data_IF_246081130006
#
_entry.id   IF_246081130006
#
_cell.length_a   1.000
_cell.length_b   1.000
_cell.length_c   1.000
_cell.angle_alpha   90.00
_cell.angle_beta   90.00
_cell.angle_gamma   90.00
#
_symmetry.space_group_name_H-M   'P 1'
#
loop_
_entity.id
_entity.type
_entity.pdbx_description
1 polymer ?
#
# COMPACT_ATOMS: atom_id res chain seq x y z
N UNK A 1 43.22 -34.94 -14.05
CA UNK A 1 42.70 -33.87 -13.03
C UNK A 1 41.45 -33.77 -12.75
N UNK A 2 41.14 -34.67 -11.74
CA UNK A 2 39.71 -34.59 -10.80
C UNK A 2 39.85 -33.50 -10.30
N UNK A 3 38.95 -32.38 -10.57
CA UNK A 3 38.47 -31.37 -9.34
C UNK A 3 37.96 -31.42 -8.32
N UNK A 4 38.42 -31.47 -7.52
CA UNK A 4 37.46 -31.60 -6.24
C UNK A 4 36.58 -30.46 -6.19
N UNK A 5 35.29 -30.37 -6.22
CA UNK A 5 34.02 -29.66 -5.73
C UNK A 5 34.47 -29.12 -4.16
N UNK A 6 34.66 -28.37 -4.17
CA UNK A 6 34.24 -28.28 -2.28
C UNK A 6 33.41 -28.63 -1.55
N UNK A 7 33.05 -29.22 -0.52
CA UNK A 7 31.79 -29.95 0.03
C UNK A 7 31.54 -28.70 0.14
N UNK A 8 29.74 -28.96 -0.35
CA UNK A 8 28.83 -28.07 0.19
C UNK A 8 28.22 -28.05 1.26
N UNK A 9 27.80 -27.17 2.12
CA UNK A 9 27.03 -27.57 3.41
C UNK A 9 26.13 -28.48 2.88
N UNK A 10 25.91 -29.66 3.28
CA UNK A 10 24.86 -30.52 3.06
C UNK A 10 23.31 -30.17 3.75
N UNK A 11 23.39 -29.14 4.41
CA UNK A 11 21.99 -28.36 5.03
C UNK A 11 21.88 -27.66 3.82
N UNK A 12 22.30 -27.16 3.33
CA UNK A 12 22.33 -26.01 2.25
C UNK A 12 21.12 -26.12 1.36
N UNK A 13 20.30 -25.70 1.17
CA UNK A 13 18.83 -25.87 0.61
C UNK A 13 18.87 -24.57 -0.72
N UNK A 14 19.73 -24.44 -1.88
CA UNK A 14 19.53 -23.56 -2.85
C UNK A 14 17.73 -23.39 -3.40
N UNK A 15 17.13 -24.37 -2.82
CA UNK A 15 16.01 -23.77 -3.74
C UNK A 15 15.05 -22.82 -2.65
N UNK A 16 15.20 -23.04 -1.71
CA UNK A 16 14.78 -22.21 -0.66
C UNK A 16 15.66 -20.92 0.04
N UNK A 17 17.17 -21.03 -0.50
CA UNK A 17 17.62 -19.62 -0.57
C UNK A 17 17.27 -19.19 -1.77
N UNK A 18 17.39 -19.69 -2.92
CA UNK A 18 16.44 -18.93 -4.25
C UNK A 18 14.76 -18.48 -3.93
N UNK A 19 14.14 -19.06 -3.50
CA UNK A 19 12.83 -19.15 -3.27
C UNK A 19 12.72 -17.32 -2.15
N UNK A 20 13.74 -17.67 -1.13
CA UNK A 20 13.82 -16.44 -0.42
C UNK A 20 14.53 -15.07 -0.86
N UNK A 21 15.37 -15.36 -2.40
CA UNK A 21 15.78 -14.36 -2.74
C UNK A 21 14.95 -13.90 -4.18
N UNK A 22 14.33 -14.52 -4.81
CA UNK A 22 13.49 -14.36 -5.92
C UNK A 22 12.50 -14.82 -5.86
N UNK A 23 12.02 -15.83 -5.00
CA UNK A 23 10.06 -15.54 -4.96
C UNK A 23 9.03 -14.48 -4.52
N UNK A 24 7.77 -14.86 -5.05
CA UNK A 24 6.93 -13.71 -4.70
C UNK A 24 7.32 -13.20 -3.52
N UNK A 25 7.11 -11.65 -3.92
CA UNK A 25 7.53 -10.83 -3.14
C UNK A 25 5.73 -9.98 -2.39
N UNK A 26 6.27 -10.05 -1.27
CA UNK A 26 4.75 -9.26 -0.86
C UNK A 26 4.52 -7.94 -1.52
N UNK A 27 3.31 -7.82 -1.26
CA UNK A 27 2.82 -6.44 -1.96
C UNK A 27 2.90 -5.43 -0.71
N UNK A 28 4.12 -3.88 -1.01
CA UNK A 28 3.93 -3.15 -0.31
C UNK A 28 2.92 -2.39 0.10
N UNK A 29 2.32 -1.99 -0.47
CA UNK A 29 0.84 -1.60 -0.64
C UNK A 29 -0.15 -2.25 -1.50
N UNK A 30 -1.32 -2.55 -1.26
CA UNK A 30 -2.91 -2.84 -1.92
C UNK A 30 -3.73 -1.10 -1.79
N UNK A 31 -4.04 -0.68 -2.83
CA UNK A 31 -4.80 0.53 -3.23
C UNK A 31 -6.22 0.05 -4.11
N UNK A 32 -7.14 0.60 -3.67
CA UNK A 32 -8.86 0.27 -4.50
C UNK A 32 -9.48 1.45 -4.74
N UNK A 33 -9.82 1.25 -5.95
CA UNK A 33 -10.56 2.55 -6.41
C UNK A 33 -12.07 1.84 -6.75
N UNK A 34 -12.70 2.66 -5.77
CA UNK A 34 -14.36 2.43 -5.94
C UNK A 34 -15.29 3.74 -6.06
N UNK A 35 -16.28 3.40 -6.92
CA UNK A 35 -17.15 4.65 -7.64
C UNK A 35 -17.85 4.69 -6.67
N UNK A 36 -17.60 4.77 -5.32
CA UNK A 36 -18.50 5.05 -4.33
C UNK A 36 -18.30 6.58 -3.47
N UNK A 37 -18.78 7.59 -3.69
CA UNK A 37 -18.54 8.77 -3.06
C UNK A 37 -18.22 9.30 -1.75
N UNK A 38 -19.12 8.27 -0.97
CA UNK A 38 -19.54 8.38 -0.10
C UNK A 38 -18.19 7.64 0.96
N UNK A 39 -17.19 7.95 1.42
CA UNK A 39 -16.25 7.81 2.22
C UNK A 39 -16.69 6.92 3.92
N UNK A 40 -17.62 7.53 4.52
CA UNK A 40 -18.26 7.16 5.64
C UNK A 40 -19.14 5.73 5.37
N UNK A 41 -19.82 5.89 4.10
CA UNK A 41 -20.76 4.98 4.17
C UNK A 41 -20.40 3.23 3.31
N UNK A 42 -18.77 3.94 2.52
CA UNK A 42 -18.31 3.06 2.30
C UNK A 42 -17.13 2.38 3.11
N UNK A 43 -17.05 2.61 3.98
CA UNK A 43 -16.07 2.28 5.60
C UNK A 43 -17.11 1.47 6.22
N UNK A 44 -18.51 1.82 6.45
CA UNK A 44 -19.21 0.82 6.88
C UNK A 44 -19.46 -0.50 6.57
N UNK A 45 -19.71 -0.58 5.35
CA UNK A 45 -19.50 -1.49 4.00
C UNK A 45 -17.96 -2.37 4.12
N UNK A 46 -16.86 -1.66 4.35
CA UNK A 46 -16.07 -2.23 5.08
C UNK A 46 -15.87 -2.60 6.06
N UNK A 47 -16.10 -2.42 7.17
CA UNK A 47 -16.44 -2.70 8.10
C UNK A 47 -17.27 -4.11 8.46
N UNK A 48 -18.77 -3.98 8.26
CA UNK A 48 -19.67 -5.23 7.60
C UNK A 48 -18.55 -6.59 6.75
N UNK A 49 -17.54 -6.05 6.00
CA UNK A 49 -17.16 -7.11 5.08
C UNK A 49 -15.81 -7.59 5.41
N UNK A 50 -15.15 -7.11 7.02
CA UNK A 50 -14.16 -7.39 7.72
C UNK A 50 -13.06 -7.10 6.79
N UNK A 51 -13.38 -5.75 5.72
CA UNK A 51 -12.12 -5.30 5.30
C UNK A 51 -11.30 -3.86 5.90
N UNK A 52 -10.39 -4.22 6.67
CA UNK A 52 -9.74 -3.25 7.35
C UNK A 52 -8.77 -2.19 6.14
N UNK A 53 -9.24 -0.91 6.13
CA UNK A 53 -8.89 -0.65 5.32
C UNK A 53 -9.25 1.34 5.64
N UNK A 54 -8.55 2.21 5.08
CA UNK A 54 -8.81 3.62 4.87
C UNK A 54 -9.35 4.15 3.75
N UNK A 55 -10.52 4.50 3.80
CA UNK A 55 -11.42 5.14 2.81
C UNK A 55 -11.16 6.89 2.55
N UNK A 56 -10.62 7.29 1.78
CA UNK A 56 -10.49 8.70 1.62
C UNK A 56 -11.42 8.98 0.06
N UNK A 57 -12.30 9.96 0.42
CA UNK A 57 -12.96 10.36 -0.75
C UNK A 57 -12.05 11.40 -1.99
N UNK A 58 -12.46 10.79 -2.80
CA UNK A 58 -11.73 11.54 -3.97
C UNK A 58 -12.76 12.12 -5.05
N UNK A 59 -13.01 13.81 -5.20
CA UNK A 59 -13.52 14.16 -5.70
C UNK A 59 -14.18 13.96 -7.45
N UNK A 60 -14.96 13.47 -8.15
CA UNK A 60 -14.85 13.14 -9.65
C UNK A 60 -14.42 11.76 -9.82
N UNK A 61 -14.16 10.92 -9.10
CA UNK A 61 -13.70 9.17 -8.93
C UNK A 61 -14.67 8.61 -7.97
N UNK A 62 -14.78 9.12 -6.91
CA UNK A 62 -15.33 7.83 -5.51
C UNK A 62 -14.29 7.98 -4.65
N UNK A 63 -13.74 6.48 -4.07
CA UNK A 63 -13.28 6.72 -3.11
C UNK A 63 -12.09 5.64 -3.42
N UNK A 64 -10.92 5.98 -2.78
CA UNK A 64 -10.22 5.31 -2.74
C UNK A 64 -9.88 4.32 -1.43
N UNK A 65 -9.38 3.36 -1.34
CA UNK A 65 -9.27 2.39 0.10
C UNK A 65 -8.26 2.04 -0.33
N UNK A 66 -7.47 2.52 1.08
CA UNK A 66 -5.74 1.67 1.13
C UNK A 66 -5.95 0.50 2.29
N UNK A 67 -5.70 -0.59 2.15
CA UNK A 67 -5.63 -1.79 2.85
C UNK A 67 -4.53 -2.11 3.95
N UNK A 68 -5.40 -2.41 4.99
CA UNK A 68 -4.03 -1.90 6.26
C UNK A 68 -3.21 -3.30 6.30
N UNK A 69 -3.66 -4.54 5.72
CA UNK A 69 -2.67 -5.99 4.75
C UNK A 69 -2.68 -5.36 3.42
N UNK A 70 -1.12 -4.93 2.51
CA UNK A 70 -1.09 -5.35 1.24
C UNK A 70 -1.85 -6.43 0.72
N UNK A 71 -1.28 -7.54 1.31
CA UNK A 71 -1.59 -9.07 1.03
C UNK A 71 -2.91 -9.33 0.85
N UNK A 72 -3.95 -8.66 1.50
CA UNK A 72 -5.43 -9.16 1.16
C UNK A 72 -5.87 -8.43 0.46
N UNK A 73 -5.00 -7.74 -0.59
CA UNK A 73 -6.06 -6.52 -1.45
C UNK A 73 -6.47 -7.25 -2.60
N UNK A 74 -6.62 -8.61 -3.39
CA UNK A 74 -7.38 -9.05 -4.25
C UNK A 74 -8.49 -9.81 -3.54
N UNK A 75 -8.44 -10.56 -2.48
CA UNK A 75 -9.61 -10.84 -1.05
C UNK A 75 -10.46 -9.91 -1.62
N UNK A 76 -10.02 -8.97 -0.92
CA UNK A 76 -10.67 -7.59 -0.31
C UNK A 76 -11.57 -6.87 -1.61
N UNK A 77 -10.55 -6.90 -3.09
CA UNK A 77 -11.43 -6.10 -4.26
C UNK A 77 -12.33 -7.47 -4.74
N UNK A 78 -12.35 -8.77 -4.44
CA UNK A 78 -13.27 -9.60 -4.80
C UNK A 78 -14.86 -9.29 -3.52
N UNK A 79 -14.37 -9.37 -2.60
CA UNK A 79 -15.46 -9.22 -1.59
C UNK A 79 -16.01 -7.94 -1.72
N UNK A 80 -15.56 -6.48 -2.14
CA UNK A 80 -16.24 -5.69 -2.11
C UNK A 80 -16.98 -5.54 -3.23
N UNK A 81 -16.54 -5.89 -4.66
CA UNK A 81 -17.18 -5.91 -5.96
C UNK A 81 -18.19 -6.56 -5.72
N UNK A 82 -18.40 -7.96 -5.16
CA UNK A 82 -19.63 -8.16 -4.97
C UNK A 82 -20.78 -8.11 -3.69
N UNK A 83 -20.12 -7.41 -3.13
CA UNK A 83 -21.20 -6.31 -1.73
C UNK A 83 -21.37 -5.40 -2.76
N UNK A 84 -21.04 -4.30 -3.46
CA UNK A 84 -21.53 -3.21 -4.44
C UNK A 84 -21.50 -3.46 -5.57
N UNK A 85 -22.65 -4.26 -5.84
CA UNK A 85 -23.37 -4.94 -6.71
C UNK A 85 -23.51 -3.62 -7.81
N UNK A 86 -22.84 -4.07 -9.42
CA UNK A 86 -23.04 -2.80 -10.48
C UNK A 86 -21.88 -1.88 -10.48
N UNK A 87 -20.77 -2.07 -9.30
CA UNK A 87 -19.66 -1.00 -9.35
C UNK A 87 -18.30 -1.79 -10.33
N UNK A 88 -17.62 -1.56 -10.34
CA UNK A 88 -16.06 -1.82 -11.04
C UNK A 88 -15.48 -1.44 -9.92
N UNK A 89 -14.59 -2.35 -9.82
CA UNK A 89 -13.46 -1.93 -8.07
C UNK A 89 -11.74 -1.76 -8.99
N UNK A 90 -11.25 -1.20 -9.07
CA UNK A 90 -9.91 -1.23 -9.52
C UNK A 90 -9.25 -1.49 -8.09
N UNK A 91 -8.18 -2.81 -8.71
CA UNK A 91 -6.95 -2.80 -7.58
C UNK A 91 -5.60 -2.56 -8.02
N UNK A 92 -4.80 -1.84 -7.53
CA UNK A 92 -3.82 -1.49 -7.54
C UNK A 92 -2.38 -1.85 -6.39
N UNK A 93 -1.49 -3.04 -7.12
CA UNK A 93 -1.01 -3.37 -6.47
C UNK A 93 0.32 -3.22 -6.38
N UNK A 94 0.90 -2.69 -5.55
CA UNK A 94 2.61 -1.89 -5.58
C UNK A 94 3.57 -2.79 -4.92
N UNK A 95 4.37 -3.83 -5.66
CA UNK A 95 5.30 -4.40 -5.41
C UNK A 95 6.83 -3.14 -5.21
N UNK A 96 8.09 -4.24 -5.22
CA UNK A 96 9.17 -2.85 -4.87
C UNK A 96 9.25 -2.45 -6.29
N UNK A 97 9.54 -2.82 -7.00
CA UNK A 97 9.81 -2.18 -8.88
C UNK A 97 8.43 -2.14 -9.62
N UNK A 98 7.64 -2.54 -8.95
CA UNK A 98 5.94 -2.33 -10.24
C UNK A 98 4.92 -1.92 -9.36
N UNK A 99 3.65 -1.55 -10.20
CA UNK A 99 2.90 -1.49 -10.30
C UNK A 99 1.79 -2.20 -10.95
N UNK A 100 0.94 -2.67 -10.93
CA UNK A 100 -0.05 -4.01 -11.04
C UNK A 100 -1.61 -3.26 -11.15
N UNK A 101 -2.10 -3.58 -12.17
CA UNK A 101 -3.71 -3.13 -11.89
C UNK A 101 -4.47 -4.13 -12.49
N UNK A 102 -5.52 -4.36 -11.66
CA UNK A 102 -7.21 -5.27 -11.77
C UNK A 102 -8.36 -4.64 -11.94
N UNK A 103 -8.96 -5.35 -12.75
CA UNK A 103 -10.17 -4.95 -12.41
C UNK A 103 -11.09 -6.02 -11.91
N UNK A 104 -12.36 -5.86 -10.73
CA UNK A 104 -13.36 -6.75 -10.36
C UNK A 104 -14.62 -6.16 -10.17
N UNK A 105 -15.04 -7.12 -10.45
CA UNK A 105 -16.78 -6.88 -10.69
C UNK A 105 -17.62 -8.20 -10.57
N UNK A 106 -18.71 -8.15 -9.37
CA UNK A 106 -19.12 -8.88 -8.57
C UNK A 106 -18.42 -10.18 -7.80
N UNK A 107 -16.87 -9.74 -7.29
CA UNK A 107 -16.70 -11.02 -7.12
C UNK A 107 -15.75 -11.72 -7.91
N UNK A 108 -15.27 -10.99 -9.46
CA UNK A 108 -14.44 -11.74 -10.77
C UNK A 108 -13.39 -10.98 -10.81
N UNK A 109 -12.46 -11.27 -11.49
CA UNK A 109 -11.61 -10.17 -11.79
C UNK A 109 -11.70 -10.29 -13.79
N UNK A 110 -11.58 -9.02 -13.78
CA UNK A 110 -12.10 -8.75 -15.46
C UNK A 110 -10.53 -8.37 -16.10
N UNK A 111 -10.84 -7.65 -17.00
CA UNK A 111 -9.64 -7.31 -18.03
C UNK A 111 -8.59 -6.44 -16.95
N UNK A 112 -7.08 -6.67 -16.90
CA UNK A 112 -6.76 -5.74 -16.22
C UNK A 112 -5.93 -4.18 -16.81
N UNK A 113 -6.31 -3.29 -16.26
CA UNK A 113 -5.85 -1.93 -16.44
C UNK A 113 -4.13 -1.83 -16.90
N UNK A 114 -3.88 -0.48 -17.94
CA UNK A 114 -2.48 -0.16 -17.67
C UNK A 114 -2.67 0.92 -16.74
N UNK A 115 -1.81 0.78 -15.08
CA UNK A 115 -2.14 1.47 -14.04
C UNK A 115 -1.50 2.86 -14.17
N UNK A 116 -0.26 2.68 -15.36
CA UNK A 116 0.69 4.28 -15.64
C UNK A 116 -0.83 4.92 -16.44
N UNK A 117 -1.22 4.84 -17.67
CA UNK A 117 -2.82 5.40 -18.32
C UNK A 117 -3.62 5.78 -17.02
N UNK A 118 -4.00 4.38 -16.09
CA UNK A 118 -5.21 5.71 -14.87
C UNK A 118 -4.42 6.61 -13.94
N UNK A 119 -3.03 6.58 -13.78
CA UNK A 119 -2.12 6.89 -13.06
C UNK A 119 -2.29 8.71 -13.59
N UNK A 120 -2.44 8.29 -14.96
CA UNK A 120 -1.81 9.90 -15.87
C UNK A 120 -3.31 10.58 -15.76
N UNK A 121 -4.39 9.72 -15.96
CA UNK A 121 -5.62 10.79 -15.63
C UNK A 121 -6.67 10.50 -14.33
N UNK A 122 -6.34 10.02 -13.18
CA UNK A 122 -6.58 10.37 -12.04
C UNK A 122 -5.78 11.21 -11.13
N UNK A 123 -6.74 11.88 -10.32
CA UNK A 123 -6.47 13.11 -9.58
C UNK A 123 -5.19 13.18 -9.14
N UNK A 124 -4.24 13.70 -8.40
CA UNK A 124 -2.95 13.79 -7.86
C UNK A 124 -3.08 13.46 -6.46
N UNK A 125 -4.03 13.01 -6.07
CA UNK A 125 -4.33 12.28 -4.39
C UNK A 125 -4.21 11.02 -4.24
N UNK A 126 -4.72 10.23 -5.51
CA UNK A 126 -4.75 8.59 -6.23
C UNK A 126 -3.09 8.69 -6.00
N UNK A 127 -2.35 8.98 -6.75
CA UNK A 127 -1.06 8.78 -6.83
C UNK A 127 -0.14 9.13 -5.77
N UNK A 128 -0.49 10.30 -5.11
CA UNK A 128 0.18 10.41 -3.37
C UNK A 128 -0.43 9.39 -2.44
N UNK A 129 -1.33 8.35 -2.70
CA UNK A 129 -1.96 7.44 -1.94
C UNK A 129 -1.12 6.05 -2.35
N UNK A 130 -0.94 5.72 -3.81
CA UNK A 130 -0.06 4.25 -4.04
C UNK A 130 0.91 4.56 -3.82
N UNK A 131 1.74 5.86 -4.01
CA UNK A 131 3.07 5.99 -3.99
C UNK A 131 2.99 6.33 -2.39
N UNK A 132 2.73 5.95 -1.48
CA UNK A 132 2.71 6.08 -0.04
C UNK A 132 3.35 7.61 0.70
N UNK A 133 2.78 8.70 -0.41
CA UNK A 133 3.37 10.37 -0.16
C UNK A 133 2.42 10.89 0.43
N UNK A 134 1.32 10.23 0.15
CA UNK A 134 0.10 11.24 1.51
C UNK A 134 -0.30 9.39 2.59
N UNK A 135 -0.66 9.70 3.85
CA UNK A 135 -1.32 8.78 5.33
C UNK A 135 -2.71 8.75 4.42
N UNK A 136 -3.18 7.95 4.14
CA UNK A 136 -4.48 7.79 4.08
C UNK A 136 -5.33 8.03 5.21
N UNK A 137 -4.82 8.05 6.53
CA UNK A 137 -5.38 8.28 7.42
C UNK A 137 -5.44 10.29 7.48
N UNK A 138 -4.61 10.98 7.26
CA UNK A 138 -4.57 12.34 7.26
C UNK A 138 -4.97 12.83 6.37
N UNK A 139 -5.80 11.95 5.61
CA UNK A 139 -6.01 12.52 4.02
C UNK A 139 -7.63 13.47 4.52
N UNK A 140 -7.99 14.05 3.95
CA UNK A 140 -9.18 15.19 3.86
C UNK A 140 -10.15 14.43 4.03
N UNK A 141 -11.33 14.09 5.27
CA UNK A 141 -12.51 13.56 4.46
C UNK A 141 -12.32 11.77 4.99
N UNK A 142 -11.08 11.23 5.12
CA UNK A 142 -10.85 10.07 5.57
C UNK A 142 -11.95 9.37 6.34
N UNK A 143 -12.13 8.35 6.52
CA UNK A 143 -12.67 7.41 7.25
C UNK A 143 -12.14 5.96 7.34
N UNK A 144 -12.12 5.02 8.84
CA UNK A 144 -11.85 4.18 9.19
C UNK A 144 -12.74 2.81 8.56
N UNK A 145 -12.73 1.86 7.84
CA UNK A 145 -13.61 0.86 7.84
C UNK A 145 -12.63 -0.26 8.30
N UNK A 146 -13.43 -1.12 8.98
CA UNK A 146 -12.63 -2.25 9.70
C UNK A 146 -12.76 -2.23 11.73
N UNK A 147 -11.82 -3.22 12.35
CA UNK A 147 -11.81 -2.78 13.73
C UNK A 147 -10.63 -1.53 14.28
N UNK A 148 -11.03 -0.41 13.66
CA UNK A 148 -10.53 0.54 15.04
C UNK A 148 -9.06 0.81 14.36
N UNK A 149 -7.93 1.28 13.63
CA UNK A 149 -6.85 1.80 13.12
C UNK A 149 -6.07 1.73 14.42
N UNK A 150 -5.14 0.15 14.75
CA UNK A 150 -4.20 0.43 15.62
C UNK A 150 -2.55 0.57 14.67
N UNK A 151 -2.93 0.79 13.42
CA UNK A 151 -1.83 0.97 12.54
C UNK A 151 -1.43 2.57 12.19
N UNK A 152 -2.30 3.60 12.16
CA UNK A 152 -2.59 4.77 12.72
C UNK A 152 -1.22 4.99 13.41
N UNK A 153 -1.19 4.54 14.63
CA UNK A 153 0.14 4.87 15.73
C UNK A 153 0.91 4.02 15.18
N UNK A 154 1.43 3.22 14.11
CA UNK A 154 2.86 2.87 13.37
C UNK A 154 3.43 3.58 12.50
N UNK A 155 2.39 4.26 12.28
CA UNK A 155 3.05 4.79 10.77
C UNK A 155 3.54 6.45 11.46
N UNK A 156 2.63 6.86 12.81
CA UNK A 156 3.52 8.08 12.93
C UNK A 156 4.87 8.10 13.63
N UNK A 157 4.96 6.88 13.98
CA UNK A 157 6.09 6.21 14.67
C UNK A 157 6.97 5.52 13.50
N UNK A 158 6.94 5.39 12.24
CA UNK A 158 7.36 4.96 11.51
C UNK A 158 8.24 6.52 10.52
N UNK A 159 7.33 7.50 10.37
CA UNK A 159 7.88 8.93 10.21
C UNK A 159 8.73 9.06 10.96
N UNK A 160 8.42 9.34 12.45
CA UNK A 160 10.24 10.00 13.51
C UNK A 160 11.06 9.67 13.25
N UNK A 161 11.22 8.27 12.31
CA UNK A 161 12.97 8.38 12.06
C UNK A 161 13.34 8.75 10.93
N UNK A 162 12.91 9.29 10.13
CA UNK A 162 13.32 9.93 8.65
C UNK A 162 13.83 11.34 8.98
N UNK A 163 13.22 12.03 10.00
CA UNK A 163 13.49 13.62 10.66
C UNK A 163 14.86 14.03 11.15
N UNK A 164 15.31 12.77 12.07
CA UNK A 164 16.38 13.11 12.43
C UNK A 164 17.70 12.79 11.60
N UNK A 165 17.77 13.73 10.75
CA UNK A 165 19.00 14.45 9.99
C UNK A 165 20.07 14.87 11.04
N UNK A 166 21.55 14.89 10.99
CA UNK A 166 22.52 15.26 12.16
C UNK A 166 22.35 16.76 12.17
N UNK A 167 22.29 16.90 13.46
CA UNK A 167 22.34 18.15 13.70
C UNK A 167 24.05 18.62 13.21
N UNK A 168 24.31 19.70 12.89
CA UNK A 168 26.00 19.75 12.37
C UNK A 168 26.33 20.88 13.91
N UNK A 169 27.25 20.63 15.01
CA UNK A 169 27.71 21.05 15.65
C UNK A 169 28.40 22.52 15.74
N UNK A 170 27.61 23.23 15.82
CA UNK A 170 28.17 24.92 15.85
C UNK A 170 28.88 25.12 16.91
N UNK A 171 29.91 24.91 16.58
CA UNK A 171 31.53 25.07 16.88
C UNK A 171 31.66 26.71 17.59
N UNK A 172 31.41 27.19 18.92
CA UNK A 172 31.65 28.40 19.34
C UNK A 172 32.63 29.11 19.26
N UNK A 173 32.36 29.90 18.55
CA UNK A 173 33.44 31.59 18.89
C UNK A 173 33.82 31.69 19.99
N UNK A 174 35.04 31.63 20.50
CA UNK A 174 35.34 32.11 21.69
C UNK A 174 36.40 33.12 21.65
N UNK A 175 36.11 34.48 21.08
CA UNK A 175 36.93 35.80 21.98
C UNK A 175 36.34 36.80 21.63
N UNK A 176 36.37 37.38 22.68
CA UNK A 176 36.08 38.26 23.59
C UNK A 176 35.84 38.65 24.96
N UNK A 177 36.50 39.45 25.88
CA UNK A 177 37.11 40.68 25.62
C UNK A 177 38.16 40.47 26.88
N UNK A 178 39.79 41.22 26.73
CA UNK A 178 40.11 41.73 27.48
C UNK A 178 41.11 43.09 26.44
#
# INVERSE_FOLDING_TARGET
MSEEVPGGDPDFDFDAEFEKAFGPKPPVRSVLVVPVANARKLAEVCTAAGVNAFVVPVKGLGCVLVTEDPATGEADAGTLSRLLQGAEVVLLTVGEDSIEGQTWAGGRRGEDPRPGLLLSVWPDVVQQLVLGRLDPAEAAGAAAGGEGSRIGAFWKLFRSRSEDGPTAPGTGDPDGPR
#
